data_IF_179902524105
#
_entry.id   IF_179902524105
#
_cell.length_a   1.000
_cell.length_b   1.000
_cell.length_c   1.000
_cell.angle_alpha   90.00
_cell.angle_beta   90.00
_cell.angle_gamma   90.00
#
_symmetry.space_group_name_H-M   'P 1'
#
loop_
_entity.id
_entity.type
_entity.pdbx_description
1 polymer ?
#
# COMPACT_ATOMS: atom_id res chain seq x y z
N UNK A 1 -20.43 53.58 -11.27
CA UNK A 1 -20.81 53.81 -12.51
C UNK A 1 -21.55 52.45 -12.76
N UNK A 2 -23.25 52.89 -12.50
CA UNK A 2 -24.20 53.38 -13.35
C UNK A 2 -24.62 52.92 -14.79
N UNK A 3 -25.66 53.29 -15.06
CA UNK A 3 -26.74 53.10 -14.55
C UNK A 3 -27.62 51.44 -15.28
N UNK A 4 -28.72 51.15 -15.03
CA UNK A 4 -30.31 51.71 -13.96
C UNK A 4 -31.45 50.99 -14.09
N UNK A 5 -32.58 50.71 -13.99
CA UNK A 5 -33.56 50.54 -13.33
C UNK A 5 -34.28 49.36 -14.25
N UNK A 6 -35.33 48.75 -13.68
CA UNK A 6 -36.76 48.37 -13.64
C UNK A 6 -38.18 48.30 -14.97
N UNK A 7 -38.78 47.80 -15.07
CA UNK A 7 -39.83 47.48 -13.70
C UNK A 7 -40.65 46.21 -14.43
N UNK A 8 -42.01 46.08 -13.36
CA UNK A 8 -42.87 45.12 -13.47
C UNK A 8 -44.26 45.23 -13.41
N UNK A 9 -44.62 44.24 -14.59
CA UNK A 9 -46.58 44.07 -13.90
C UNK A 9 -46.67 42.94 -15.26
N UNK A 10 -47.62 41.61 -14.92
CA UNK A 10 -48.80 41.43 -14.06
C UNK A 10 -50.27 41.53 -14.77
N UNK A 11 -50.82 40.50 -14.77
CA UNK A 11 -52.34 40.56 -15.24
C UNK A 11 -52.79 40.34 -16.46
N UNK A 12 -54.03 39.28 -16.72
CA UNK A 12 -54.75 38.37 -16.20
C UNK A 12 -55.21 37.34 -16.77
N UNK A 13 -56.16 36.85 -16.41
CA UNK A 13 -57.05 35.09 -16.80
C UNK A 13 -58.25 35.58 -17.79
N UNK A 14 -58.67 34.98 -18.09
CA UNK A 14 -59.77 34.61 -18.50
C UNK A 14 -60.45 33.62 -18.85
N UNK A 15 -61.57 32.57 -18.62
CA UNK A 15 -62.30 31.39 -18.38
C UNK A 15 -63.14 31.28 -20.32
N UNK A 16 -63.36 30.45 -20.83
CA UNK A 16 -64.34 29.84 -21.33
C UNK A 16 -65.18 28.41 -21.55
N UNK A 17 -65.53 28.16 -21.12
CA UNK A 17 -66.49 26.87 -20.75
C UNK A 17 -67.41 26.56 -21.85
N UNK A 18 -67.40 25.12 -22.28
CA UNK A 18 -68.17 24.54 -22.97
C UNK A 18 -68.04 22.92 -22.96
N UNK A 19 -69.23 22.02 -22.28
CA UNK A 19 -69.55 20.72 -22.46
C UNK A 19 -70.07 20.91 -24.05
N UNK A 20 -69.62 19.40 -24.59
CA UNK A 20 -70.83 17.98 -24.61
C UNK A 20 -70.50 17.17 -25.92
N UNK A 21 -71.24 15.73 -25.02
CA UNK A 21 -70.45 14.56 -26.39
C UNK A 21 -71.51 14.45 -27.57
N UNK A 22 -70.89 13.93 -28.26
CA UNK A 22 -71.11 12.74 -28.90
C UNK A 22 -70.41 11.59 -29.96
N UNK A 23 -70.68 10.78 -30.03
CA UNK A 23 -70.61 9.21 -31.34
C UNK A 23 -69.90 9.51 -31.97
N UNK A 24 -68.90 8.38 -31.93
CA UNK A 24 -68.79 7.35 -33.42
C UNK A 24 -70.01 7.24 -34.33
N UNK A 25 -69.53 7.24 -35.32
CA UNK A 25 -69.65 5.80 -36.46
C UNK A 25 -68.38 5.82 -37.38
N UNK A 26 -67.63 5.08 -37.90
CA UNK A 26 -67.84 3.71 -38.40
C UNK A 26 -66.64 4.22 -39.80
N UNK A 27 -66.42 2.51 -40.25
CA UNK A 27 -65.70 2.44 -41.23
C UNK A 27 -65.78 3.29 -42.65
N UNK A 28 -64.61 3.44 -43.23
CA UNK A 28 -64.49 3.71 -44.93
C UNK A 28 -63.15 3.15 -45.56
N UNK A 29 -63.30 2.93 -46.36
CA UNK A 29 -62.18 1.86 -47.26
C UNK A 29 -61.55 3.15 -48.23
N UNK A 30 -59.92 2.61 -48.69
CA UNK A 30 -59.32 3.29 -49.89
C UNK A 30 -59.18 4.48 -49.14
N UNK A 31 -57.35 4.86 -49.26
CA UNK A 31 -56.64 4.23 -50.82
C UNK A 31 -55.31 4.25 -50.19
N UNK A 32 -54.26 3.42 -51.23
CA UNK A 32 -53.19 3.48 -50.93
C UNK A 32 -52.44 3.90 -51.80
N UNK A 33 -51.75 4.74 -50.99
CA UNK A 33 -51.01 5.84 -51.82
C UNK A 33 -49.43 6.20 -50.46
N UNK A 34 -48.65 6.07 -51.38
CA UNK A 34 -47.18 7.21 -51.16
C UNK A 34 -46.16 6.01 -50.43
N UNK A 35 -45.30 5.44 -50.94
CA UNK A 35 -44.12 4.71 -50.61
C UNK A 35 -42.79 6.03 -50.25
N UNK A 36 -42.94 6.98 -49.00
CA UNK A 36 -42.24 7.91 -48.62
C UNK A 36 -41.12 7.03 -47.67
N UNK A 37 -40.23 6.84 -47.77
CA UNK A 37 -38.97 6.53 -47.79
C UNK A 37 -38.62 7.13 -46.36
N UNK A 38 -39.25 7.25 -45.05
CA UNK A 38 -38.74 7.86 -43.94
C UNK A 38 -37.07 6.63 -43.69
N UNK A 39 -36.47 7.49 -43.53
CA UNK A 39 -34.81 6.94 -43.40
C UNK A 39 -34.97 6.11 -42.23
N UNK A 40 -35.56 4.95 -42.28
CA UNK A 40 -35.24 3.85 -41.19
C UNK A 40 -34.01 3.44 -41.06
N UNK A 41 -32.93 4.32 -40.84
CA UNK A 41 -31.70 3.72 -40.49
C UNK A 41 -32.09 2.95 -38.88
N UNK A 42 -32.44 1.66 -39.15
CA UNK A 42 -32.40 0.56 -38.02
C UNK A 42 -31.67 0.91 -37.16
N UNK A 43 -32.56 1.03 -35.99
CA UNK A 43 -31.94 1.29 -34.72
C UNK A 43 -31.58 0.16 -33.98
N UNK A 44 -30.67 -0.51 -34.11
CA UNK A 44 -29.74 -1.88 -34.14
C UNK A 44 -29.70 -2.09 -32.09
N UNK A 45 -31.04 -2.62 -31.91
CA UNK A 45 -30.94 -2.49 -29.88
C UNK A 45 -30.37 -3.54 -30.05
N UNK A 46 -29.04 -3.23 -29.12
CA UNK A 46 -27.91 -3.96 -28.87
C UNK A 46 -28.78 -5.44 -27.56
N UNK A 47 -28.52 -6.27 -26.97
CA UNK A 47 -28.98 -7.05 -25.92
C UNK A 47 -28.32 -5.94 -24.82
N UNK A 48 -27.18 -5.47 -25.08
CA UNK A 48 -26.39 -4.26 -23.68
C UNK A 48 -28.26 -3.56 -23.47
N UNK A 49 -28.43 -2.57 -24.68
CA UNK A 49 -29.41 -1.76 -24.53
C UNK A 49 -30.99 -1.89 -24.42
N UNK A 50 -31.20 -3.07 -24.66
CA UNK A 50 -32.40 -3.62 -24.61
C UNK A 50 -32.16 -4.69 -22.61
N UNK A 51 -31.64 -5.13 -21.93
CA UNK A 51 -31.03 -4.92 -20.75
C UNK A 51 -30.96 -4.19 -19.77
N UNK A 52 -30.22 -3.45 -20.50
CA UNK A 52 -29.56 -1.91 -19.13
C UNK A 52 -30.13 -0.77 -19.72
N UNK A 53 -31.10 0.10 -18.59
CA UNK A 53 -31.38 1.51 -18.80
C UNK A 53 -30.06 2.47 -18.09
N UNK A 54 -29.32 2.79 -18.55
CA UNK A 54 -28.04 4.09 -17.51
C UNK A 54 -29.14 4.84 -17.32
N UNK A 55 -28.97 5.52 -16.29
CA UNK A 55 -29.79 6.56 -15.86
C UNK A 55 -28.16 8.11 -16.08
N UNK A 56 -28.67 9.11 -16.54
CA UNK A 56 -28.36 9.81 -17.14
C UNK A 56 -27.83 10.93 -15.58
N UNK A 57 -26.23 10.87 -15.32
CA UNK A 57 -25.75 11.70 -14.15
C UNK A 57 -24.25 11.31 -14.38
N UNK A 58 -23.23 11.81 -13.26
CA UNK A 58 -21.84 11.70 -12.91
C UNK A 58 -21.56 10.39 -12.57
N UNK A 59 -22.30 9.14 -12.89
CA UNK A 59 -21.91 7.81 -12.99
C UNK A 59 -20.73 7.37 -13.94
N UNK A 60 -20.35 8.13 -14.82
CA UNK A 60 -19.28 8.28 -15.64
C UNK A 60 -17.71 7.42 -14.71
N UNK A 61 -17.68 6.39 -14.24
CA UNK A 61 -16.66 6.00 -14.00
C UNK A 61 -16.97 4.77 -13.28
N UNK A 62 -16.54 3.30 -13.12
CA UNK A 62 -16.43 2.82 -12.29
C UNK A 62 -15.58 3.32 -11.02
N UNK A 63 -16.64 3.58 -9.63
CA UNK A 63 -16.17 4.33 -8.85
C UNK A 63 -15.32 3.21 -7.47
N UNK A 64 -13.89 3.09 -8.34
CA UNK A 64 -13.57 2.41 -7.22
C UNK A 64 -12.48 3.32 -6.22
N UNK A 65 -13.60 3.18 -5.00
CA UNK A 65 -13.18 4.53 -3.97
C UNK A 65 -11.94 4.22 -3.63
N UNK A 66 -11.26 2.88 -3.57
CA UNK A 66 -9.73 2.50 -3.08
C UNK A 66 -8.72 1.64 -4.43
N UNK A 67 -8.03 2.40 -4.72
CA UNK A 67 -7.29 1.90 -5.91
C UNK A 67 -6.06 1.91 -5.11
N UNK A 68 -5.19 0.59 -5.41
CA UNK A 68 -3.58 0.43 -5.22
C UNK A 68 -2.86 -0.15 -6.08
N UNK A 69 -2.06 0.66 -6.45
CA UNK A 69 -0.91 -0.12 -7.71
C UNK A 69 0.48 -0.50 -7.18
N UNK A 70 0.80 -1.40 -7.62
CA UNK A 70 1.75 -2.30 -7.06
C UNK A 70 2.51 -2.08 -8.72
N UNK A 71 3.77 -1.40 -8.36
CA UNK A 71 4.78 -1.77 -9.75
C UNK A 71 6.11 -2.60 -9.08
N UNK A 72 5.76 -3.66 -10.19
CA UNK A 72 6.60 -4.91 -10.27
C UNK A 72 5.83 -6.18 -10.07
N UNK A 73 5.85 -6.67 -11.06
CA UNK A 73 4.75 -8.11 -11.35
C UNK A 73 5.73 -9.76 -10.93
N UNK A 74 6.68 -9.17 -9.93
CA UNK A 74 7.75 -10.60 -9.49
C UNK A 74 7.17 -11.20 -8.37
N UNK A 75 7.52 -12.13 -7.97
CA UNK A 75 7.08 -13.15 -6.55
C UNK A 75 6.33 -12.43 -5.54
N UNK A 76 7.31 -11.49 -4.98
CA UNK A 76 7.04 -10.30 -3.82
C UNK A 76 5.29 -9.22 -4.23
N UNK A 77 5.78 -8.68 -5.32
CA UNK A 77 4.55 -7.72 -6.15
C UNK A 77 3.44 -8.79 -5.97
N UNK A 78 3.29 -10.17 -6.60
CA UNK A 78 2.12 -10.79 -6.76
C UNK A 78 1.58 -11.05 -5.47
N UNK A 79 2.43 -11.42 -4.79
CA UNK A 79 1.89 -11.96 -3.09
C UNK A 79 0.86 -10.86 -2.42
N UNK A 80 1.87 -9.83 -2.63
CA UNK A 80 1.30 -8.29 -2.05
C UNK A 80 -0.37 -8.19 -2.96
N UNK A 81 -0.69 -8.09 -4.07
CA UNK A 81 -1.46 -8.28 -4.31
C UNK A 81 -2.82 -9.44 -4.38
N UNK A 82 -2.62 -10.40 -4.20
CA UNK A 82 -3.61 -11.34 -3.97
C UNK A 82 -3.69 -11.13 -2.62
N UNK A 83 -3.11 -10.91 -1.66
CA UNK A 83 -3.25 -10.31 -0.30
C UNK A 83 -4.15 -9.22 0.16
N UNK A 84 -4.28 -8.70 -0.63
CA UNK A 84 -4.98 -7.04 -0.58
C UNK A 84 -6.04 -7.71 -1.31
N UNK A 85 -6.47 -8.73 -2.20
CA UNK A 85 -7.47 -8.95 -3.04
C UNK A 85 -8.10 -9.55 -2.26
N UNK A 86 -7.65 -10.64 -1.57
CA UNK A 86 -8.35 -11.75 -0.32
C UNK A 86 -8.60 -10.64 0.50
N UNK A 87 -8.33 -10.26 0.80
CA UNK A 87 -8.72 -8.82 1.92
C UNK A 87 -9.70 -8.32 1.78
N UNK A 88 -9.87 -7.66 0.20
CA UNK A 88 -11.07 -7.21 -0.14
C UNK A 88 -10.70 -5.71 0.47
N UNK A 89 -9.41 -4.95 0.25
CA UNK A 89 -8.93 -3.76 0.83
C UNK A 89 -9.32 -3.01 -0.07
N UNK A 90 -8.80 -3.30 -1.68
CA UNK A 90 -8.82 -2.50 -2.57
C UNK A 90 -10.00 -2.94 -3.54
N UNK A 91 -10.48 -2.16 -4.17
CA UNK A 91 -11.86 -1.95 -5.28
C UNK A 91 -11.19 -2.35 -6.97
N UNK A 92 -9.95 -1.31 -6.68
CA UNK A 92 -9.01 -1.73 -8.01
C UNK A 92 -7.42 -1.78 -7.48
N UNK A 93 -7.04 -2.88 -8.32
CA UNK A 93 -5.69 -3.35 -8.06
C UNK A 93 -4.93 -3.15 -9.61
N UNK A 94 -3.82 -2.26 -9.42
CA UNK A 94 -3.32 -1.56 -11.16
C UNK A 94 -1.65 -2.34 -11.08
N UNK A 95 -1.55 -3.65 -11.40
CA UNK A 95 -0.41 -3.92 -11.45
C UNK A 95 0.34 -3.44 -12.68
N UNK A 96 1.78 -2.89 -12.21
CA UNK A 96 2.69 -1.97 -13.29
C UNK A 96 4.20 -2.77 -13.66
N UNK A 97 4.19 -3.22 -14.87
CA UNK A 97 5.61 -3.88 -14.62
C UNK A 97 6.08 -3.52 -16.33
N UNK A 98 7.52 -3.61 -16.46
CA UNK A 98 8.06 -3.14 -17.70
C UNK A 98 8.02 -4.59 -18.73
N UNK A 99 7.95 -5.64 -17.97
CA UNK A 99 6.82 -6.83 -19.41
C UNK A 99 5.71 -6.61 -18.93
N UNK A 100 4.80 -5.94 -20.15
CA UNK A 100 3.40 -5.55 -19.88
C UNK A 100 2.77 -6.97 -20.48
N UNK A 101 3.07 -8.62 -20.83
CA UNK A 101 2.53 -9.59 -21.40
C UNK A 101 2.10 -10.37 -19.85
N UNK A 102 3.60 -10.12 -18.73
CA UNK A 102 3.48 -10.37 -17.66
C UNK A 102 2.10 -9.90 -17.16
N UNK A 103 2.46 -8.81 -17.12
CA UNK A 103 1.64 -7.86 -15.88
C UNK A 103 0.13 -8.00 -16.61
N UNK A 104 -0.50 -8.36 -17.70
CA UNK A 104 -1.67 -7.87 -18.40
C UNK A 104 -2.28 -9.91 -18.21
N UNK A 105 -1.30 -11.29 -18.22
CA UNK A 105 -1.67 -12.27 -18.08
C UNK A 105 -1.71 -12.27 -16.29
N UNK A 106 -0.58 -12.12 -15.98
CA UNK A 106 -1.48 -11.97 -14.06
C UNK A 106 -2.43 -11.44 -13.94
N UNK A 107 -2.99 -10.08 -14.03
CA UNK A 107 -4.09 -9.30 -14.14
C UNK A 107 -5.33 -10.52 -14.67
N UNK A 108 -5.46 -11.08 -15.92
CA UNK A 108 -6.36 -11.38 -16.23
C UNK A 108 -6.64 -12.76 -15.99
N UNK A 109 -5.71 -13.79 -15.50
CA UNK A 109 -6.00 -14.65 -14.80
C UNK A 109 -6.54 -14.50 -13.20
N UNK A 110 -6.08 -13.43 -12.30
CA UNK A 110 -6.89 -13.14 -11.17
C UNK A 110 -8.45 -12.55 -11.45
N UNK A 111 -8.37 -11.74 -12.60
CA UNK A 111 -9.78 -11.54 -12.52
C UNK A 111 -10.74 -12.63 -13.32
N UNK A 112 -10.71 -13.45 -13.53
CA UNK A 112 -11.12 -14.73 -13.87
C UNK A 112 -11.93 -15.19 -12.67
N UNK A 113 -10.92 -15.06 -11.63
CA UNK A 113 -11.78 -15.26 -10.24
C UNK A 113 -12.35 -14.79 -9.50
N UNK A 114 -11.98 -13.22 -10.19
CA UNK A 114 -12.58 -12.15 -9.29
C UNK A 114 -13.98 -11.61 -8.92
N UNK A 115 -14.86 -12.49 -9.21
CA UNK A 115 -16.21 -12.54 -8.24
C UNK A 115 -16.06 -13.19 -6.74
N UNK A 116 -14.81 -13.92 -6.65
CA UNK A 116 -15.14 -14.63 -5.02
C UNK A 116 -13.98 -13.74 -4.43
N UNK A 117 -13.34 -12.75 -5.04
CA UNK A 117 -12.47 -11.66 -4.33
C UNK A 117 -13.71 -10.27 -4.03
N UNK A 118 -14.80 -10.26 -4.70
CA UNK A 118 -15.58 -9.44 -4.08
C UNK A 118 -16.22 -7.95 -5.56
N UNK A 119 -15.68 -8.67 -6.48
CA UNK A 119 -15.87 -8.21 -8.06
C UNK A 119 -14.55 -7.25 -7.96
N UNK A 120 -13.55 -7.37 -7.88
CA UNK A 120 -12.39 -6.02 -8.01
C UNK A 120 -11.87 -5.73 -9.35
N UNK A 121 -11.72 -4.25 -9.57
CA UNK A 121 -11.04 -4.34 -11.43
C UNK A 121 -9.32 -4.36 -10.87
N UNK A 122 -8.85 -5.71 -11.56
CA UNK A 122 -7.49 -5.75 -11.59
C UNK A 122 -6.98 -5.58 -13.08
N UNK A 123 -5.76 -4.86 -13.33
CA UNK A 123 -5.49 -4.02 -14.63
C UNK A 123 -4.04 -4.34 -14.52
N UNK A 124 -3.43 -5.39 -15.52
CA UNK A 124 -2.06 -5.48 -15.95
C UNK A 124 -1.73 -4.81 -16.93
N UNK A 125 -0.65 -3.80 -17.16
CA UNK A 125 0.30 -2.56 -17.59
C UNK A 125 1.76 -2.66 -17.18
N UNK A 126 2.37 -1.97 -18.31
CA UNK A 126 3.00 -1.36 -18.29
C UNK A 126 3.22 0.24 -18.81
N UNK A 127 2.18 0.99 -18.75
CA UNK A 127 1.99 2.02 -18.35
C UNK A 127 2.05 2.86 -16.89
N UNK A 128 3.23 3.76 -16.47
CA UNK A 128 3.17 3.90 -15.66
C UNK A 128 1.58 5.12 -15.03
N UNK A 129 1.43 6.01 -16.20
CA UNK A 129 0.10 6.69 -16.12
C UNK A 129 -1.20 5.99 -15.46
N UNK A 130 -1.13 5.05 -15.86
CA UNK A 130 -2.20 3.86 -14.80
C UNK A 130 -1.94 4.15 -13.03
N UNK A 131 -0.52 4.54 -12.57
CA UNK A 131 -0.82 5.16 -11.31
C UNK A 131 -1.38 6.10 -10.84
N UNK A 132 -1.77 7.04 -11.21
CA UNK A 132 -2.99 8.18 -11.00
C UNK A 132 -4.29 7.94 -10.29
N UNK A 133 -4.45 8.57 -9.07
CA UNK A 133 -5.63 8.36 -8.44
C UNK A 133 -5.72 7.23 -7.59
N UNK A 134 -4.50 6.63 -7.25
CA UNK A 134 -4.77 5.31 -6.29
C UNK A 134 -3.67 6.21 -4.74
N UNK A 135 -4.62 5.29 -3.75
CA UNK A 135 -4.63 5.38 -2.39
C UNK A 135 -3.80 4.96 -2.06
N UNK A 136 -2.99 3.96 -2.36
CA UNK A 136 -1.24 3.60 -2.23
C UNK A 136 -0.76 3.19 -2.95
N UNK A 137 0.30 3.19 -3.00
CA UNK A 137 1.33 2.51 -4.41
C UNK A 137 2.15 1.66 -3.35
N UNK A 138 2.15 0.63 -3.76
CA UNK A 138 3.33 0.01 -3.34
C UNK A 138 4.53 -0.50 -4.46
N UNK A 139 6.28 -0.64 -3.88
CA UNK A 139 6.78 -0.56 -4.57
C UNK A 139 7.91 -1.58 -4.52
N UNK A 140 7.61 -2.91 -5.16
CA UNK A 140 7.91 -3.95 -5.10
C UNK A 140 8.93 -4.57 -6.52
N UNK A 141 9.37 -3.19 -7.14
CA UNK A 141 10.76 -3.85 -8.03
C UNK A 141 12.21 -4.01 -7.56
N UNK A 142 12.90 -4.61 -8.54
CA UNK A 142 14.35 -4.99 -8.09
C UNK A 142 14.15 -6.28 -7.06
N UNK A 143 13.10 -7.17 -7.72
CA UNK A 143 13.32 -8.32 -6.24
C UNK A 143 14.82 -9.27 -7.25
N UNK A 144 15.49 -9.39 -6.17
CA UNK A 144 16.93 -10.24 -6.21
C UNK A 144 16.34 -11.74 -6.97
N UNK A 145 17.03 -11.70 -8.06
CA UNK A 145 17.04 -13.22 -8.55
C UNK A 145 17.98 -14.27 -8.07
N UNK A 146 17.98 -15.41 -7.54
CA UNK A 146 18.72 -16.50 -7.06
C UNK A 146 20.31 -16.14 -7.36
N UNK A 147 20.68 -16.08 -8.70
CA UNK A 147 21.92 -16.11 -8.76
C UNK A 147 22.79 -14.90 -8.52
N UNK A 148 21.73 -13.67 -8.68
CA UNK A 148 22.60 -12.21 -8.56
C UNK A 148 22.36 -11.70 -7.12
N UNK A 149 23.76 -10.82 -6.44
CA UNK A 149 24.26 -9.93 -5.32
C UNK A 149 23.16 -9.16 -5.28
N UNK A 150 22.90 -8.45 -4.06
CA UNK A 150 22.27 -6.93 -3.97
C UNK A 150 22.77 -5.83 -4.08
N UNK A 151 22.67 -5.70 -5.48
CA UNK A 151 23.01 -4.30 -5.97
C UNK A 151 22.30 -3.03 -5.34
N UNK A 152 22.77 -2.46 -4.69
CA UNK A 152 21.74 -1.44 -4.13
C UNK A 152 21.95 -0.15 -5.04
N UNK A 153 23.22 -0.19 -6.01
CA UNK A 153 23.34 1.07 -6.97
C UNK A 153 22.66 0.51 -8.04
N UNK A 154 22.06 -0.20 -8.16
CA UNK A 154 21.27 -0.63 -9.28
C UNK A 154 19.53 -0.53 -9.02
N UNK A 155 19.28 -0.87 -7.73
CA UNK A 155 18.02 -0.26 -7.63
C UNK A 155 17.74 1.15 -7.40
N UNK A 156 18.88 2.18 -7.27
CA UNK A 156 18.94 3.12 -7.07
C UNK A 156 18.62 4.11 -8.49
N UNK A 157 19.26 3.52 -9.33
CA UNK A 157 19.47 3.74 -10.76
C UNK A 157 17.90 3.34 -11.78
N UNK A 158 16.87 2.41 -11.41
CA UNK A 158 15.99 2.27 -11.26
C UNK A 158 14.90 3.05 -10.55
N UNK A 159 15.03 3.41 -9.03
CA UNK A 159 14.25 4.38 -8.34
C UNK A 159 14.30 5.67 -8.69
N UNK A 160 15.61 6.01 -9.43
CA UNK A 160 15.65 7.53 -9.77
C UNK A 160 14.69 7.66 -11.42
N UNK A 161 14.28 6.53 -11.79
CA UNK A 161 13.52 6.63 -13.12
C UNK A 161 11.86 6.43 -12.46
N UNK A 162 11.99 5.39 -11.72
CA UNK A 162 10.23 5.34 -11.63
C UNK A 162 9.91 6.51 -10.43
N UNK A 163 10.62 6.77 -9.55
CA UNK A 163 9.85 7.33 -8.30
C UNK A 163 9.37 8.91 -8.61
N UNK A 164 10.02 9.75 -9.66
CA UNK A 164 9.68 11.02 -9.63
C UNK A 164 8.37 11.00 -10.58
N UNK A 165 7.83 10.04 -11.65
CA UNK A 165 7.21 9.99 -12.49
C UNK A 165 5.59 9.53 -11.54
N UNK A 166 5.92 8.14 -10.63
CA UNK A 166 5.02 8.09 -9.66
C UNK A 166 4.52 9.17 -8.96
N UNK A 167 5.23 10.01 -8.37
CA UNK A 167 5.24 11.14 -7.49
C UNK A 167 4.45 12.07 -7.96
N UNK A 168 4.74 12.74 -9.44
CA UNK A 168 3.94 13.15 -10.08
C UNK A 168 2.63 13.11 -10.38
N UNK A 169 2.10 11.41 -10.69
CA UNK A 169 1.08 11.02 -11.02
C UNK A 169 0.30 11.02 -10.08
N UNK A 170 0.46 10.09 -8.76
CA UNK A 170 -0.16 9.81 -7.69
C UNK A 170 0.06 10.72 -6.88
N UNK A 171 -0.28 11.80 -6.48
CA UNK A 171 0.67 13.33 -5.96
C UNK A 171 -0.04 13.32 -4.70
N UNK A 172 -1.05 12.61 -4.32
CA UNK A 172 -2.30 12.31 -2.79
C UNK A 172 -1.71 10.58 -2.34
N UNK A 173 -1.29 9.97 -2.89
CA UNK A 173 -1.14 8.33 -2.64
C UNK A 173 0.01 8.70 -1.31
N UNK A 174 -0.15 7.82 -0.74
CA UNK A 174 1.20 7.01 0.51
C UNK A 174 1.64 6.09 -0.52
N UNK A 175 3.27 6.12 -0.63
CA UNK A 175 4.18 5.39 -0.79
C UNK A 175 4.53 4.01 -0.18
N UNK A 176 4.89 2.77 -0.45
CA UNK A 176 5.04 2.06 0.52
C UNK A 176 5.97 0.86 0.09
N UNK A 177 7.25 1.27 0.20
CA UNK A 177 8.46 0.36 -0.40
C UNK A 177 8.27 -1.19 0.43
N UNK A 178 8.82 -1.73 -0.51
CA UNK A 178 9.08 -3.56 0.01
C UNK A 178 10.67 -4.05 -0.72
N UNK A 179 10.84 -3.22 -1.97
CA UNK A 179 12.31 -3.05 -2.58
C UNK A 179 13.49 -3.10 -1.53
N UNK A 180 14.02 -4.24 -1.27
CA UNK A 180 15.26 -4.29 -0.13
C UNK A 180 16.49 -3.35 -0.64
N UNK A 181 17.38 -3.32 0.31
CA UNK A 181 16.93 -2.93 1.63
C UNK A 181 16.46 -2.01 2.06
N UNK A 182 15.21 -1.89 2.55
CA UNK A 182 13.97 -1.10 3.07
C UNK A 182 14.14 0.07 3.36
N UNK A 183 14.73 -0.28 4.22
CA UNK A 183 15.41 1.64 4.99
C UNK A 183 15.79 2.40 4.05
N UNK A 184 17.15 2.07 3.18
CA UNK A 184 17.15 2.59 2.73
C UNK A 184 16.93 3.09 1.15
N UNK A 185 16.40 1.94 0.77
CA UNK A 185 15.08 2.45 -0.24
C UNK A 185 13.60 3.17 0.12
N UNK A 186 13.74 3.28 1.20
CA UNK A 186 12.32 4.24 1.77
C UNK A 186 12.88 5.32 1.71
N UNK A 187 14.32 5.79 2.42
CA UNK A 187 14.89 7.22 2.50
C UNK A 187 15.07 7.30 1.07
N UNK A 188 15.53 6.90 -0.47
CA UNK A 188 15.78 7.40 -1.66
C UNK A 188 14.33 7.88 -1.98
N UNK A 189 13.27 6.35 -2.12
CA UNK A 189 12.24 6.89 -2.14
C UNK A 189 11.60 8.54 -2.16
N UNK A 190 11.79 8.78 -0.74
CA UNK A 190 11.32 10.11 0.35
C UNK A 190 12.14 11.24 -0.60
N UNK A 191 13.08 11.24 -0.92
CA UNK A 191 14.27 12.27 -1.44
C UNK A 191 13.86 12.51 -2.63
N UNK A 192 13.29 11.40 -3.85
CA UNK A 192 13.20 11.46 -5.01
C UNK A 192 11.74 11.88 -5.10
N UNK A 193 10.96 11.38 -4.38
CA UNK A 193 9.47 11.84 -4.73
C UNK A 193 9.39 13.67 -3.98
N UNK A 194 9.77 13.72 -3.30
CA UNK A 194 9.67 15.16 -2.54
C UNK A 194 8.55 15.05 -1.81
N UNK A 195 8.16 13.75 -1.04
CA UNK A 195 6.96 13.70 -0.60
C UNK A 195 7.22 14.46 0.97
N UNK A 196 6.00 14.69 1.68
CA UNK A 196 6.73 14.25 3.50
C UNK A 196 7.09 13.27 3.54
N UNK A 197 7.76 13.26 4.87
CA UNK A 197 8.09 11.86 5.24
C UNK A 197 6.85 11.00 5.68
N UNK A 198 5.88 11.75 6.24
CA UNK A 198 5.27 10.19 6.71
C UNK A 198 4.00 9.62 5.38
N UNK A 199 4.28 10.00 4.06
CA UNK A 199 3.21 9.68 3.25
C UNK A 199 4.32 8.28 2.35
N UNK A 200 5.69 8.42 2.99
CA UNK A 200 6.70 7.57 2.51
C UNK A 200 7.06 6.19 3.54
N UNK A 201 6.72 5.15 3.52
CA UNK A 201 6.55 4.17 4.22
C UNK A 201 7.65 3.19 3.78
N UNK A 202 8.45 2.16 4.91
CA UNK A 202 9.05 1.05 4.32
C UNK A 202 8.16 0.06 5.31
N UNK A 203 8.27 -1.12 4.32
CA UNK A 203 7.53 -2.30 5.38
C UNK A 203 8.29 -2.49 6.66
N UNK A 204 9.02 -2.90 6.68
CA UNK A 204 10.32 -2.37 7.83
C UNK A 204 9.99 -3.94 8.50
N UNK A 205 10.26 -3.75 9.70
CA UNK A 205 10.34 -5.25 10.80
C UNK A 205 8.95 -5.64 11.09
N UNK A 206 8.04 -5.49 10.54
CA UNK A 206 6.78 -5.79 10.65
C UNK A 206 6.51 -7.24 10.30
N UNK A 207 7.48 -7.73 9.16
CA UNK A 207 7.63 -9.57 9.71
C UNK A 207 8.17 -9.58 10.31
N UNK A 208 9.95 -9.41 10.81
CA UNK A 208 10.43 -9.80 11.72
C UNK A 208 9.32 -9.72 13.39
N UNK A 209 8.66 -8.49 13.70
CA UNK A 209 7.82 -9.07 14.47
C UNK A 209 6.89 -9.81 14.40
N UNK A 210 6.21 -10.23 13.62
CA UNK A 210 5.52 -11.77 13.33
C UNK A 210 6.09 -13.07 13.54
N UNK A 211 7.11 -13.05 13.42
CA UNK A 211 8.25 -13.92 13.51
C UNK A 211 8.96 -13.95 14.91
N UNK A 212 9.05 -13.41 15.45
CA UNK A 212 9.29 -12.60 16.54
C UNK A 212 8.55 -13.35 17.80
N UNK A 213 6.88 -12.78 17.46
CA UNK A 213 5.66 -13.33 18.10
C UNK A 213 5.71 -14.64 17.80
N UNK A 214 5.54 -15.00 16.82
CA UNK A 214 5.22 -16.58 16.57
C UNK A 214 6.56 -17.72 17.32
N UNK A 215 8.02 -17.08 17.63
CA UNK A 215 8.91 -18.01 17.94
C UNK A 215 8.25 -18.09 19.49
N UNK A 216 8.21 -16.91 19.97
CA UNK A 216 7.51 -16.74 21.57
C UNK A 216 6.22 -17.34 21.38
N UNK A 217 5.17 -17.18 21.03
CA UNK A 217 4.04 -18.19 21.76
C UNK A 217 4.55 -19.74 21.70
N UNK A 218 5.53 -20.24 20.66
CA UNK A 218 6.45 -21.50 20.38
C UNK A 218 6.55 -21.94 21.73
N UNK A 219 7.55 -21.15 22.13
CA UNK A 219 8.09 -21.18 23.60
C UNK A 219 7.61 -21.20 25.07
N UNK A 220 6.16 -20.53 24.81
CA UNK A 220 4.89 -20.28 26.14
C UNK A 220 3.71 -20.46 26.04
N UNK A 221 3.61 -21.74 24.91
CA UNK A 221 2.88 -22.07 24.52
C UNK A 221 1.27 -21.71 24.56
N UNK A 222 1.32 -20.20 24.09
CA UNK A 222 0.48 -19.22 23.88
C UNK A 222 0.08 -19.16 22.51
N UNK A 223 -1.38 -18.56 22.05
CA UNK A 223 -1.69 -17.71 20.92
C UNK A 223 -0.47 -16.95 20.40
N UNK A 224 -0.42 -16.84 19.30
CA UNK A 224 0.38 -15.43 19.00
C UNK A 224 -0.11 -13.95 19.45
N UNK A 225 -1.50 -13.80 19.23
CA UNK A 225 -2.36 -13.02 19.39
C UNK A 225 -2.36 -12.48 21.28
N UNK A 226 -2.51 -13.29 21.70
CA UNK A 226 -1.93 -12.85 23.20
C UNK A 226 -0.23 -13.06 23.61
N UNK A 227 0.33 -12.67 22.45
CA UNK A 227 1.94 -12.01 23.10
C UNK A 227 1.99 -10.74 22.56
N UNK A 228 2.30 -9.38 23.03
CA UNK A 228 2.60 -8.21 22.70
C UNK A 228 3.94 -7.93 22.62
N UNK A 229 5.14 -7.93 21.79
CA UNK A 229 6.43 -8.03 21.21
C UNK A 229 6.59 -7.14 19.55
N UNK A 230 7.52 -6.33 19.87
CA UNK A 230 8.07 -6.00 18.29
C UNK A 230 9.51 -6.09 18.02
N UNK A 231 9.37 -6.04 17.13
CA UNK A 231 11.42 -5.52 16.37
C UNK A 231 11.44 -4.91 15.53
N UNK A 232 12.49 -3.97 16.09
CA UNK A 232 12.46 -2.60 15.46
C UNK A 232 14.25 -2.05 14.65
N UNK A 233 14.54 -1.02 13.96
CA UNK A 233 15.78 -0.82 13.24
C UNK A 233 15.46 -1.67 11.75
N UNK A 234 16.23 -2.39 11.39
CA UNK A 234 15.82 -2.37 9.65
C UNK A 234 16.02 -3.99 9.51
N UNK A 235 15.07 -4.15 8.59
CA UNK A 235 15.12 -5.52 8.50
C UNK A 235 16.11 -6.52 8.23
N UNK A 236 16.30 -7.55 9.07
CA UNK A 236 17.45 -8.53 8.76
C UNK A 236 18.68 -8.58 10.23
N UNK A 237 19.71 -8.97 9.56
CA UNK A 237 20.88 -8.80 11.02
C UNK A 237 20.84 -7.80 11.70
N UNK A 238 20.28 -6.73 11.19
CA UNK A 238 20.34 -5.28 12.34
C UNK A 238 19.23 -5.42 12.72
N UNK A 239 18.04 -6.13 13.01
CA UNK A 239 16.82 -5.94 13.92
C UNK A 239 17.44 -6.00 14.95
N UNK A 240 16.18 -5.01 16.16
CA UNK A 240 16.31 -5.41 17.27
C UNK A 240 15.03 -5.66 17.91
N UNK A 241 15.09 -6.50 18.79
CA UNK A 241 14.26 -7.53 19.50
C UNK A 241 13.86 -6.66 20.46
N UNK A 242 13.06 -5.72 20.61
CA UNK A 242 12.57 -4.77 22.06
C UNK A 242 12.28 -5.85 23.38
N UNK A 243 13.26 -7.10 24.05
CA UNK A 243 12.67 -7.47 25.05
C UNK A 243 12.44 -7.24 26.41
N UNK A 244 12.83 -5.47 26.72
CA UNK A 244 12.09 -4.59 27.46
C UNK A 244 10.49 -4.68 27.37
N UNK A 245 9.64 -4.75 26.39
CA UNK A 245 8.71 -4.63 25.70
C UNK A 245 7.95 -5.59 25.43
N UNK A 246 8.15 -6.74 26.02
CA UNK A 246 7.74 -7.95 25.63
C UNK A 246 6.60 -8.18 27.19
N UNK A 247 5.28 -8.58 26.61
CA UNK A 247 4.75 -8.46 27.70
C UNK A 247 3.38 -9.74 27.18
N UNK A 248 2.57 -10.02 27.94
CA UNK A 248 1.59 -11.35 28.03
C UNK A 248 0.11 -10.65 29.06
N UNK A 249 -1.01 -10.65 28.26
CA UNK A 249 -1.99 -10.27 29.16
C UNK A 249 -1.62 -9.15 30.26
N UNK A 250 -0.54 -7.55 29.51
CA UNK A 250 -0.49 -6.60 30.67
C UNK A 250 0.80 -7.01 31.56
N UNK A 251 0.98 -8.58 31.56
CA UNK A 251 2.48 -8.72 32.34
C UNK A 251 3.79 -9.07 31.63
N UNK A 252 5.06 -8.30 31.82
CA UNK A 252 5.92 -7.86 31.43
C UNK A 252 6.95 -9.47 31.78
N UNK A 253 7.37 -10.23 30.61
CA UNK A 253 8.10 -11.19 31.32
C UNK A 253 9.30 -10.90 32.00
N UNK A 254 10.08 -9.66 31.55
CA UNK A 254 11.17 -9.11 32.04
C UNK A 254 10.99 -8.50 33.60
N UNK A 255 9.68 -9.01 34.28
CA UNK A 255 9.53 -8.88 35.86
C UNK A 255 9.41 -10.44 36.35
N UNK A 256 9.52 -10.98 35.88
CA UNK A 256 9.86 -12.43 36.13
C UNK A 256 11.18 -13.02 35.36
N UNK A 257 11.71 -12.87 34.93
CA UNK A 257 13.36 -13.21 33.99
C UNK A 257 13.73 -11.81 33.87
N UNK A 258 14.16 -11.06 34.76
CA UNK A 258 15.09 -9.62 34.44
C UNK A 258 16.17 -9.97 33.39
N UNK A 259 16.69 -11.06 33.25
CA UNK A 259 17.90 -10.85 31.90
C UNK A 259 17.22 -11.22 30.33
N UNK A 260 16.01 -11.45 30.65
CA UNK A 260 15.57 -12.20 29.64
C UNK A 260 15.58 -11.78 28.07
N UNK A 261 16.74 -12.39 27.47
CA UNK A 261 17.02 -11.83 26.07
C UNK A 261 18.41 -11.22 26.27
N UNK A 262 19.59 -11.42 27.48
CA UNK A 262 20.32 -11.24 27.45
C UNK A 262 21.50 -12.50 27.26
N UNK A 263 22.84 -12.22 27.77
CA UNK A 263 23.47 -13.39 27.07
C UNK A 263 23.44 -14.32 27.98
N UNK A 264 23.87 -14.02 29.40
CA UNK A 264 23.62 -14.89 30.44
C UNK A 264 22.42 -15.51 30.78
N UNK A 265 21.06 -15.48 30.05
CA UNK A 265 19.74 -15.63 30.68
C UNK A 265 19.94 -17.26 30.75
N UNK A 266 19.87 -18.29 31.54
CA UNK A 266 19.87 -19.47 31.72
C UNK A 266 18.85 -20.21 30.68
N UNK A 267 17.62 -19.27 30.63
CA UNK A 267 16.62 -20.16 29.29
C UNK A 267 16.97 -19.62 27.88
N UNK A 268 18.17 -18.92 27.91
CA UNK A 268 18.48 -18.51 26.42
C UNK A 268 16.74 -18.26 25.28
N UNK A 269 16.60 -16.67 26.44
CA UNK A 269 15.43 -16.44 25.07
C UNK A 269 16.20 -15.97 24.08
N UNK A 270 17.09 -15.09 24.57
CA UNK A 270 18.23 -14.65 23.21
C UNK A 270 17.97 -15.39 21.97
N UNK A 271 18.31 -17.12 21.97
CA UNK A 271 18.12 -18.03 20.76
C UNK A 271 17.11 -17.39 20.17
N UNK A 272 15.97 -17.02 20.18
CA UNK A 272 14.65 -16.51 19.37
C UNK A 272 15.19 -15.45 18.26
N UNK A 273 15.49 -14.29 18.72
CA UNK A 273 16.45 -13.04 17.88
C UNK A 273 17.16 -13.38 17.05
N UNK A 274 18.11 -14.56 17.55
CA UNK A 274 19.15 -15.19 16.52
C UNK A 274 18.35 -16.11 15.50
N UNK A 275 17.31 -16.94 15.99
CA UNK A 275 16.37 -17.78 14.77
C UNK A 275 15.76 -16.49 14.07
N UNK A 276 15.58 -15.74 14.80
CA UNK A 276 14.54 -14.78 13.80
C UNK A 276 15.06 -13.95 12.18
N UNK A 277 16.50 -13.55 12.87
CA UNK A 277 17.55 -12.72 11.68
C UNK A 277 17.87 -14.54 10.70
N UNK A 278 17.99 -15.10 11.41
CA UNK A 278 18.46 -16.35 10.41
C UNK A 278 16.86 -17.19 9.87
N UNK A 279 16.04 -17.03 9.72
CA UNK A 279 14.84 -17.65 9.16
C UNK A 279 14.73 -17.02 8.18
N UNK A 280 14.58 -16.06 7.19
CA UNK A 280 14.92 -16.43 5.70
C UNK A 280 16.00 -17.21 5.17
N UNK A 281 16.63 -16.72 5.34
CA UNK A 281 18.11 -17.82 5.28
C UNK A 281 17.65 -19.62 5.32
N UNK A 282 16.90 -19.17 6.41
CA UNK A 282 17.16 -21.11 6.24
C UNK A 282 15.43 -21.23 5.71
N UNK A 283 14.27 -20.39 5.48
CA UNK A 283 13.32 -21.17 4.61
C UNK A 283 13.59 -21.04 3.25
N UNK A 284 14.35 -20.18 2.88
CA UNK A 284 15.45 -20.14 1.40
C UNK A 284 15.89 -21.60 1.24
N UNK A 285 17.01 -21.94 2.15
CA UNK A 285 17.48 -23.13 1.86
C UNK A 285 16.44 -24.72 2.31
N UNK A 286 15.44 -24.49 3.27
CA UNK A 286 14.43 -25.51 2.38
C UNK A 286 13.43 -25.22 1.55
N UNK A 287 13.03 -24.59 1.02
CA UNK A 287 12.51 -24.48 -0.39
C UNK A 287 13.45 -24.59 -1.61
N UNK A 288 14.59 -24.82 -1.57
CA UNK A 288 15.72 -24.61 -2.46
C UNK A 288 15.73 -23.66 -3.52
N UNK A 289 15.18 -22.42 -3.06
CA UNK A 289 15.10 -21.28 -3.21
C UNK A 289 16.27 -20.27 -3.10
N UNK A 290 16.27 -18.99 -3.95
CA UNK A 290 17.09 -18.07 -3.66
C UNK A 290 16.38 -16.60 -3.20
N UNK A 291 15.75 -16.11 -2.51
CA UNK A 291 15.34 -14.65 -3.11
C UNK A 291 14.78 -14.31 -1.53
N UNK A 292 13.90 -13.17 -1.37
CA UNK A 292 12.83 -13.26 -0.68
C UNK A 292 11.86 -14.10 -0.24
N UNK A 293 11.25 -14.24 0.70
CA UNK A 293 10.45 -14.82 1.09
C UNK A 293 9.13 -14.29 0.62
N UNK A 294 8.14 -14.69 -0.69
CA UNK A 294 7.35 -13.55 -0.68
C UNK A 294 5.82 -13.61 0.12
N UNK A 295 5.55 -14.56 0.38
CA UNK A 295 4.11 -14.89 1.06
C UNK A 295 4.03 -14.14 2.18
N UNK A 296 4.61 -14.13 3.47
CA UNK A 296 4.36 -13.84 4.73
C UNK A 296 4.76 -11.94 4.87
N UNK A 297 5.39 -11.59 3.36
CA UNK A 297 5.61 -10.43 3.17
C UNK A 297 4.43 -9.43 2.53
N UNK A 298 3.94 -10.70 1.74
CA UNK A 298 2.77 -9.87 1.29
C UNK A 298 1.28 -9.89 2.02
N UNK A 299 1.61 -10.48 3.14
CA UNK A 299 0.34 -10.14 4.35
C UNK A 299 0.74 -9.29 5.14
N UNK A 300 1.73 -9.06 5.44
CA UNK A 300 2.40 -7.82 5.55
C UNK A 300 1.97 -6.59 5.33
N UNK A 301 2.25 -6.33 4.10
CA UNK A 301 2.17 -5.61 3.37
C UNK A 301 0.56 -4.94 2.83
N UNK A 302 -0.24 -6.26 3.02
CA UNK A 302 -1.62 -6.00 3.08
C UNK A 302 -2.45 -5.34 4.25
N UNK A 303 -1.16 -6.00 5.29
CA UNK A 303 -1.74 -5.27 6.75
C UNK A 303 -1.86 -4.36 6.85
N UNK A 304 -0.58 -3.06 5.97
CA UNK A 304 -0.39 -1.90 6.33
C UNK A 304 -0.97 -0.91 5.13
N UNK A 305 -0.98 -1.66 4.29
CA UNK A 305 -2.13 -1.17 3.00
C UNK A 305 -3.78 -1.13 3.58
N UNK A 306 -4.43 -2.07 4.50
CA UNK A 306 -5.49 -2.38 4.91
C UNK A 306 -5.41 -0.89 6.17
N UNK A 307 -4.65 -0.88 7.41
CA UNK A 307 -4.64 0.91 7.81
C UNK A 307 -4.47 1.72 7.48
N UNK A 308 -3.93 1.94 6.61
CA UNK A 308 -3.54 3.06 5.68
C UNK A 308 -5.29 3.03 4.93
N UNK A 309 -5.93 2.51 4.23
CA UNK A 309 -6.97 2.41 3.60
C UNK A 309 -8.38 2.87 4.06
N UNK A 310 -8.44 1.84 5.12
CA UNK A 310 -9.48 2.08 6.37
C UNK A 310 -8.93 3.21 7.15
N UNK A 311 -7.59 3.82 7.51
CA UNK A 311 -7.67 4.84 8.40
C UNK A 311 -7.71 4.26 10.38
N UNK A 312 -7.16 3.17 10.20
CA UNK A 312 -7.41 2.13 11.59
C UNK A 312 -6.67 2.51 12.79
N UNK A 313 -5.62 3.58 12.51
CA UNK A 313 -5.14 4.15 13.77
C UNK A 313 -4.12 3.02 14.42
N UNK A 314 -3.84 1.88 13.31
CA UNK A 314 -3.00 0.45 14.10
C UNK A 314 -1.37 1.55 14.12
N UNK A 315 -1.07 0.31 15.40
CA UNK A 315 0.50 0.97 15.71
C UNK A 315 1.29 0.07 15.06
N UNK A 316 2.04 -0.17 13.93
CA UNK A 316 2.70 -1.28 13.07
C UNK A 316 4.04 -0.58 13.32
N UNK A 317 5.18 -1.86 13.73
CA UNK A 317 6.80 -1.31 13.27
C UNK A 317 6.82 -1.08 11.69
N UNK A 318 7.44 0.21 11.06
CA UNK A 318 7.23 0.24 9.65
C UNK A 318 8.05 0.75 9.47
N UNK A 319 9.20 0.89 8.45
CA UNK A 319 10.58 1.61 8.35
C UNK A 319 9.52 3.60 8.02
N UNK A 320 10.66 4.38 8.30
CA UNK A 320 9.84 6.18 8.69
C UNK A 320 10.97 6.58 8.73
N UNK A 321 10.64 7.80 8.13
CA UNK A 321 12.27 8.90 8.84
C UNK A 321 12.04 9.12 10.41
N UNK A 322 13.03 8.96 11.19
CA UNK A 322 13.23 9.26 12.24
C UNK A 322 14.20 10.91 12.79
N UNK A 323 13.78 11.66 13.46
CA UNK A 323 14.25 12.41 13.47
C UNK A 323 15.86 12.47 15.49
N UNK A 324 16.83 13.00 14.93
CA UNK A 324 18.14 12.58 16.08
C UNK A 324 17.30 12.72 17.20
N UNK A 325 17.55 12.13 18.37
CA UNK A 325 17.43 11.78 19.79
C UNK A 325 16.06 10.96 19.92
N UNK A 326 15.02 11.08 18.95
CA UNK A 326 13.94 9.99 18.65
C UNK A 326 14.70 7.95 18.77
N UNK A 327 13.65 7.86 19.74
CA UNK A 327 14.05 6.19 19.53
C UNK A 327 15.63 6.27 20.10
N UNK A 328 16.43 7.11 20.90
CA UNK A 328 18.04 6.71 20.94
C UNK A 328 18.80 6.60 19.92
N UNK A 329 18.57 7.18 18.30
CA UNK A 329 19.73 7.40 17.19
C UNK A 329 20.40 9.31 17.75
N UNK A 330 21.20 9.23 17.51
CA UNK A 330 22.32 10.43 17.71
C UNK A 330 21.75 11.28 16.05
N UNK A 331 21.60 10.50 14.87
CA UNK A 331 21.19 11.30 13.78
C UNK A 331 19.85 11.11 12.98
N UNK A 332 19.09 11.50 11.73
CA UNK A 332 18.57 11.29 11.24
C UNK A 332 18.14 10.19 10.52
N UNK A 333 17.31 9.62 10.43
CA UNK A 333 17.62 7.70 10.09
C UNK A 333 15.99 7.72 9.37
N UNK A 334 16.12 6.89 8.09
CA UNK A 334 15.04 6.24 7.99
C UNK A 334 15.12 4.71 9.21
N UNK A 335 14.45 4.21 9.28
CA UNK A 335 14.51 3.20 9.57
C UNK A 335 13.01 2.52 10.85
N UNK A 336 12.47 1.38 11.11
CA UNK A 336 11.22 0.90 11.28
C UNK A 336 11.42 0.99 12.90
N UNK A 337 10.44 1.73 13.48
CA UNK A 337 9.67 2.10 14.63
C UNK A 337 8.08 1.86 14.69
N UNK A 338 7.53 1.92 16.15
CA UNK A 338 6.01 1.56 16.27
C UNK A 338 5.36 2.83 15.48
N UNK A 339 4.71 2.85 14.50
CA UNK A 339 3.77 3.61 14.10
C UNK A 339 2.38 3.81 13.55
N UNK A 340 2.01 4.78 14.47
CA UNK A 340 0.26 5.04 13.98
C UNK A 340 0.32 5.17 12.90
N UNK A 341 -0.55 4.24 11.90
CA UNK A 341 -1.24 4.39 10.41
C UNK A 341 -2.59 5.20 10.70
N UNK A 342 -2.57 5.68 9.69
CA UNK A 342 -3.61 6.13 8.86
C UNK A 342 -3.88 6.57 7.78
N UNK A 343 -4.99 7.37 6.68
CA UNK A 343 -4.92 7.51 5.75
C UNK A 343 -3.78 8.35 4.50
N UNK A 344 -3.01 9.39 5.59
CA UNK A 344 -1.72 10.28 5.26
C UNK A 344 -0.88 9.48 5.35
N UNK A 345 -0.47 7.94 5.29
CA UNK A 345 0.77 6.95 6.46
C UNK A 345 0.96 7.53 7.51
N UNK A 346 2.02 7.00 7.81
CA UNK A 346 2.44 7.58 9.47
C UNK A 346 1.88 8.95 10.02
N UNK A 347 0.64 8.65 10.78
CA UNK A 347 0.19 9.73 11.59
C UNK A 347 1.23 10.49 13.19
N UNK A 348 1.61 9.62 13.86
CA UNK A 348 2.72 9.66 15.14
C UNK A 348 3.33 8.31 14.75
N UNK A 349 4.83 8.75 16.00
CA UNK A 349 5.36 7.85 16.30
C UNK A 349 4.87 7.36 17.52
N UNK A 350 5.40 6.54 18.23
CA UNK A 350 5.32 5.66 19.45
C UNK A 350 7.13 5.18 20.74
N UNK A 351 7.20 6.26 21.31
CA UNK A 351 8.57 6.50 21.96
C UNK A 351 8.60 4.87 22.93
N UNK A 352 9.14 3.95 22.20
CA UNK A 352 9.56 3.02 23.44
C UNK A 352 10.41 3.39 24.05
N UNK A 353 10.35 2.74 25.17
CA UNK A 353 11.01 2.85 26.59
C UNK A 353 12.37 1.79 26.08
N UNK A 354 13.80 2.12 25.98
CA UNK A 354 14.11 0.94 25.22
C UNK A 354 15.61 0.78 26.49
N UNK A 355 16.01 -0.12 27.14
CA UNK A 355 17.20 -0.17 27.47
C UNK A 355 18.57 0.11 27.09
N UNK A 356 19.57 0.25 27.57
CA UNK A 356 21.26 0.65 26.88
C UNK A 356 21.15 -0.46 25.96
N UNK A 357 21.34 -1.17 26.06
CA UNK A 357 22.05 -2.32 25.13
C UNK A 357 20.65 -2.30 23.83
N UNK A 358 19.63 -2.61 24.39
CA UNK A 358 18.91 -2.04 22.90
C UNK A 358 18.89 -0.40 22.78
N UNK A 359 19.04 0.58 22.90
CA UNK A 359 19.78 1.15 22.34
C UNK A 359 21.06 1.52 21.65
N UNK A 360 21.78 1.18 22.06
CA UNK A 360 22.95 0.52 21.91
C UNK A 360 22.88 -0.44 20.29
N UNK A 361 21.87 -1.12 20.47
CA UNK A 361 22.00 -1.80 19.19
C UNK A 361 20.83 -0.64 17.93
N UNK A 362 20.20 0.17 18.38
CA UNK A 362 19.22 0.85 17.48
C UNK A 362 20.31 2.10 16.94
N UNK A 363 21.26 2.22 17.86
CA UNK A 363 22.51 3.09 17.21
C UNK A 363 23.53 2.61 16.70
N UNK A 364 23.60 1.26 16.60
CA UNK A 364 24.56 0.18 15.19
C UNK A 364 23.59 0.35 13.93
N UNK A 365 22.60 -0.30 14.16
CA UNK A 365 21.72 -0.22 13.05
C UNK A 365 21.25 0.89 12.35
N UNK A 366 20.84 1.99 12.46
CA UNK A 366 20.97 3.16 12.54
C UNK A 366 22.34 4.00 11.29
N UNK A 367 23.72 3.60 12.01
CA UNK A 367 24.79 3.68 11.85
C UNK A 367 25.28 3.08 10.16
N UNK A 368 24.46 1.68 10.75
CA UNK A 368 24.54 0.81 9.63
C UNK A 368 23.76 1.73 8.13
N UNK A 369 22.53 1.68 8.16
CA UNK A 369 21.63 2.05 7.13
C UNK A 369 22.38 3.60 6.74
N UNK A 370 23.52 4.40 7.84
CA UNK A 370 23.80 5.75 6.98
C UNK A 370 24.96 5.20 6.52
N UNK A 371 25.60 4.25 7.01
CA UNK A 371 26.72 3.43 5.81
C UNK A 371 26.92 3.14 4.38
N UNK A 372 25.51 2.54 4.26
CA UNK A 372 25.08 2.10 3.20
C UNK A 372 24.96 3.51 1.88
N UNK A 373 23.78 4.47 2.93
CA UNK A 373 23.69 5.86 2.04
C UNK A 373 25.02 6.44 1.81
N UNK A 374 26.21 6.82 2.37
CA UNK A 374 27.07 7.65 2.25
C UNK A 374 28.36 6.45 1.27
N UNK A 375 28.31 5.05 1.22
CA UNK A 375 28.64 4.64 -0.16
C UNK A 375 28.21 4.48 -1.45
N UNK A 376 26.58 4.63 -1.50
CA UNK A 376 26.15 5.01 -2.60
C UNK A 376 26.03 6.54 -2.97
N UNK A 377 26.67 7.42 -2.35
CA UNK A 377 26.83 8.92 -2.26
C UNK A 377 25.64 9.69 -2.15
N UNK A 378 24.71 9.13 -1.16
CA UNK A 378 23.21 9.78 -0.98
C UNK A 378 23.05 10.73 0.13
N UNK A 379 24.21 10.20 1.10
CA UNK A 379 24.69 11.25 2.61
C UNK A 379 26.08 11.72 1.66
N UNK A 380 25.98 12.78 2.29
CA UNK A 380 27.42 13.66 2.20
C UNK A 380 27.51 14.14 3.73
N UNK A 381 28.70 14.48 4.05
CA UNK A 381 29.13 14.52 5.17
C UNK A 381 28.83 15.58 5.80
N UNK A 382 28.95 16.76 6.72
CA UNK A 382 28.84 17.90 7.30
C UNK A 382 30.11 19.09 7.02
N UNK A 383 31.29 17.91 6.69
CA UNK A 383 32.45 18.20 6.83
C UNK A 383 32.57 19.07 5.26
N UNK A 384 31.96 18.60 4.36
CA UNK A 384 32.27 19.23 2.95
C UNK A 384 31.94 20.34 2.83
N UNK A 385 31.65 21.49 3.83
CA UNK A 385 31.01 22.96 3.75
C UNK A 385 32.20 23.98 4.25
N UNK A 386 33.15 23.62 4.47
CA UNK A 386 34.30 24.07 4.88
C UNK A 386 35.42 24.31 4.00
N UNK A 387 35.36 24.24 2.85
CA UNK A 387 36.64 24.94 1.80
C UNK A 387 36.06 25.18 0.62
#
# INVERSE_FOLDING_TARGET
MADEESDISKRDDTLGDSNADSKVPDETQCDDVGDNAIDKTPITTTTKNALITTQVGPCEAYPHPVKVSIVGTRKVGMACAIAILMRRIASEVCLIDQNLDKASAEAEDIQHAGIFLGCPLVIGTSDVYKVKDSTVVVIAVCEKKAEEELNVKHNIEVFKKIVPTIAKLACKAVLLVVTQPIDVMSYITWKLSKFPSSRVLGTGTLLDSCRFQDLLSRKLGLARTSISCMSIGAQGDTSVSVWSSVHVAGTKIRDINPRMGEADDPEKWRDISEAVNKTDTELNRKKGERGPSCWALGICTAEIVDAIVRNTKAILPVSTYIHSCAHGTDKDVYMSVPCVLGREGVYATVRQKLNDQEKTAVQRCADSIRGVLRECGILRESSDIEE
#
